data_IF_814630491449
#
_entry.id   IF_814630491449
#
_cell.length_a   1.000
_cell.length_b   1.000
_cell.length_c   1.000
_cell.angle_alpha   90.00
_cell.angle_beta   90.00
_cell.angle_gamma   90.00
#
_symmetry.space_group_name_H-M   'P 1'
#
loop_
_entity.id
_entity.type
_entity.pdbx_description
1 polymer ?
#
# COMPACT_ATOMS: atom_id res chain seq x y z
N UNK A 1 -22.26 1.97 11.40
CA UNK A 1 -22.81 3.24 10.54
C UNK A 1 -21.12 4.42 10.04
N UNK A 2 -20.99 3.67 8.82
CA UNK A 2 -19.94 4.85 8.14
C UNK A 2 -19.86 6.19 8.38
N UNK A 3 -18.63 6.63 8.43
CA UNK A 3 -17.87 7.64 9.57
C UNK A 3 -17.49 8.71 7.91
N UNK A 4 -18.11 9.84 7.97
CA UNK A 4 -18.15 10.48 6.59
C UNK A 4 -16.64 10.90 6.42
N UNK A 5 -16.09 10.61 5.11
CA UNK A 5 -14.76 11.34 5.21
C UNK A 5 -14.92 12.63 4.48
N UNK A 6 -14.04 13.69 5.42
CA UNK A 6 -13.83 14.96 4.17
C UNK A 6 -12.49 14.58 3.65
N UNK A 7 -12.39 15.53 2.63
CA UNK A 7 -11.50 15.92 1.77
C UNK A 7 -10.36 16.05 2.87
N UNK A 8 -9.94 16.97 3.98
CA UNK A 8 -8.79 17.20 4.79
C UNK A 8 -7.90 15.78 5.38
N UNK A 9 -9.19 15.04 5.79
CA UNK A 9 -8.78 13.76 6.43
C UNK A 9 -7.99 12.99 5.38
N UNK A 10 -8.88 13.24 4.00
CA UNK A 10 -8.39 12.37 3.20
C UNK A 10 -6.59 12.62 2.78
N UNK A 11 -6.25 14.17 2.66
CA UNK A 11 -5.19 14.56 2.44
C UNK A 11 -4.19 14.27 3.63
N UNK A 12 -4.54 14.17 4.79
CA UNK A 12 -3.34 14.02 5.45
C UNK A 12 -3.25 12.77 5.98
N UNK A 13 -4.04 11.72 5.67
CA UNK A 13 -3.92 10.44 6.31
C UNK A 13 -2.60 9.46 6.48
N UNK A 14 -1.54 10.21 4.99
CA UNK A 14 -0.23 9.56 5.34
C UNK A 14 0.28 10.44 6.31
N UNK A 15 0.15 11.61 6.74
CA UNK A 15 1.01 12.25 7.79
C UNK A 15 0.42 12.52 9.29
N UNK A 16 -0.79 11.71 9.49
CA UNK A 16 -1.59 11.37 10.24
C UNK A 16 -0.52 9.16 10.88
N UNK A 17 -0.88 8.87 9.60
CA UNK A 17 0.41 7.59 9.58
C UNK A 17 1.85 7.38 9.95
N UNK A 18 2.18 8.46 9.52
CA UNK A 18 3.82 8.72 9.88
C UNK A 18 4.01 9.22 11.17
N UNK A 19 3.14 9.99 11.78
CA UNK A 19 2.83 10.38 13.38
C UNK A 19 3.13 9.21 13.87
N UNK A 20 2.08 8.27 13.84
CA UNK A 20 1.83 6.90 14.66
C UNK A 20 3.42 5.81 14.27
N UNK A 21 3.44 5.58 12.95
CA UNK A 21 4.24 4.95 12.66
C UNK A 21 5.88 5.04 12.47
N UNK A 22 6.22 6.27 12.60
CA UNK A 22 7.47 6.78 11.60
C UNK A 22 7.69 6.67 10.25
N UNK A 23 8.80 6.58 9.95
CA UNK A 23 8.76 6.85 8.65
C UNK A 23 10.42 6.02 8.26
N UNK A 24 10.37 4.95 6.76
CA UNK A 24 11.28 4.69 6.05
C UNK A 24 12.65 5.79 6.19
N UNK A 25 13.82 5.79 6.33
CA UNK A 25 14.91 6.81 6.15
C UNK A 25 15.38 6.42 4.78
N UNK A 26 15.52 7.30 4.08
CA UNK A 26 16.54 6.41 3.16
C UNK A 26 17.73 6.79 3.27
N UNK A 27 17.94 5.49 2.38
CA UNK A 27 19.14 4.45 2.65
C UNK A 27 18.99 3.03 2.90
N UNK A 28 17.41 3.56 4.23
CA UNK A 28 17.20 1.91 4.47
C UNK A 28 15.93 0.92 4.24
N UNK A 29 15.92 1.24 2.59
CA UNK A 29 14.94 0.60 2.29
C UNK A 29 14.75 -0.78 2.27
N UNK A 30 16.18 -1.18 1.86
CA UNK A 30 16.71 -2.79 1.42
C UNK A 30 16.13 -3.37 2.68
N UNK A 31 15.68 -3.31 4.14
CA UNK A 31 15.42 -3.68 4.75
C UNK A 31 13.65 -4.10 4.75
N UNK A 32 13.11 -3.88 3.83
CA UNK A 32 11.78 -3.62 3.36
C UNK A 32 11.59 -4.03 2.10
N UNK A 33 12.63 -5.05 1.45
CA UNK A 33 12.81 -5.57 -0.08
C UNK A 33 11.77 -6.45 0.03
N UNK A 34 11.67 -7.40 0.72
CA UNK A 34 9.97 -8.30 0.72
C UNK A 34 8.71 -7.42 0.80
N UNK A 35 8.64 -6.91 1.02
CA UNK A 35 7.42 -6.15 1.20
C UNK A 35 7.13 -5.38 -0.09
N UNK A 36 8.17 -4.63 -0.24
CA UNK A 36 8.24 -3.85 -1.27
C UNK A 36 8.12 -4.33 -3.00
N UNK A 37 8.52 -5.65 -3.31
CA UNK A 37 8.72 -6.53 -4.16
C UNK A 37 7.50 -6.41 -4.53
N UNK A 38 6.39 -7.02 -3.70
CA UNK A 38 4.87 -7.39 -3.92
C UNK A 38 4.14 -6.46 -4.16
N UNK A 39 4.41 -5.07 -3.28
CA UNK A 39 3.60 -3.46 -3.57
C UNK A 39 3.93 -3.44 -4.94
N UNK A 40 5.19 -3.30 -5.19
CA UNK A 40 5.42 -2.17 -6.56
C UNK A 40 5.29 -2.83 -7.61
N UNK A 41 5.73 -4.20 -7.44
CA UNK A 41 5.23 -5.15 -8.83
C UNK A 41 3.67 -5.06 -9.37
N UNK A 42 2.79 -5.46 -8.16
CA UNK A 42 1.60 -5.14 -8.39
C UNK A 42 1.06 -3.55 -9.25
N UNK A 43 1.83 -2.83 -8.71
CA UNK A 43 1.25 -1.06 -9.45
C UNK A 43 1.65 -1.48 -10.68
N UNK A 44 3.05 -1.82 -10.73
CA UNK A 44 3.55 -2.06 -12.46
C UNK A 44 2.75 -2.54 -12.92
N UNK A 45 2.46 -4.47 -12.93
CA UNK A 45 1.26 -5.03 -13.42
C UNK A 45 -0.04 -4.03 -14.05
N UNK A 46 -0.45 -3.71 -12.44
CA UNK A 46 -1.35 -2.90 -13.70
C UNK A 46 -1.59 -1.65 -14.05
N UNK A 47 -0.43 -0.96 -14.05
CA UNK A 47 -0.40 0.30 -14.91
C UNK A 47 0.05 -0.11 -16.32
N UNK A 48 0.55 -1.15 -16.56
CA UNK A 48 0.80 -2.32 -18.20
C UNK A 48 -0.43 -2.26 -18.55
N UNK A 49 -1.66 -2.50 -17.80
CA UNK A 49 -2.71 -2.84 -18.38
C UNK A 49 -3.36 -1.41 -19.08
N UNK A 50 -3.37 -0.68 -18.16
CA UNK A 50 -3.87 0.65 -18.41
C UNK A 50 -3.08 1.90 -18.04
N UNK A 51 -2.22 2.87 -19.40
CA UNK A 51 -1.78 3.97 -19.00
C UNK A 51 -2.37 5.20 -18.20
N UNK A 52 -3.29 5.17 -18.09
CA UNK A 52 -4.13 5.88 -17.30
C UNK A 52 -4.07 5.62 -15.88
N UNK A 53 -3.63 4.84 -15.31
CA UNK A 53 -3.53 4.04 -14.12
C UNK A 53 -1.84 5.01 -13.92
N UNK A 54 -2.05 5.94 -13.83
CA UNK A 54 -0.59 7.08 -13.36
C UNK A 54 -0.15 7.39 -11.81
N UNK A 55 0.80 8.27 -12.03
CA UNK A 55 1.02 8.75 -10.05
C UNK A 55 -0.06 9.14 -9.41
N UNK A 56 -0.63 9.87 -9.72
CA UNK A 56 -1.54 10.61 -8.84
C UNK A 56 -2.69 9.56 -8.55
N UNK A 57 -2.73 8.36 -9.71
CA UNK A 57 -3.86 7.36 -8.85
C UNK A 57 -3.24 6.31 -8.09
N UNK A 58 -1.27 5.90 -8.28
CA UNK A 58 -1.52 5.28 -7.16
C UNK A 58 -1.01 6.28 -5.81
N UNK A 59 -0.92 7.37 -5.69
CA UNK A 59 -1.06 8.48 -4.37
C UNK A 59 -2.42 8.02 -3.52
N UNK A 60 -3.57 8.45 -4.49
CA UNK A 60 -5.00 8.55 -4.56
C UNK A 60 -5.15 6.87 -3.24
N UNK A 61 -5.03 6.12 -4.23
CA UNK A 61 -5.01 4.16 -4.01
C UNK A 61 -4.37 4.13 -2.49
N UNK A 62 -2.90 4.76 -2.22
CA UNK A 62 -2.36 4.75 -1.19
C UNK A 62 -3.17 5.40 0.16
N UNK A 63 -3.73 6.72 -0.04
CA UNK A 63 -4.22 6.97 0.87
C UNK A 63 -5.93 6.11 1.19
N UNK A 64 -6.16 5.48 0.33
CA UNK A 64 -7.11 4.86 0.65
C UNK A 64 -7.01 3.45 1.26
N UNK A 65 -6.12 2.80 0.89
CA UNK A 65 -5.22 1.62 1.83
C UNK A 65 -4.97 2.50 3.19
N UNK A 66 -4.36 3.43 3.37
CA UNK A 66 -4.01 4.32 4.60
C UNK A 66 -5.26 3.91 5.49
N UNK A 67 -6.23 4.44 4.70
CA UNK A 67 -7.46 4.36 5.54
C UNK A 67 -8.00 3.42 6.15
N UNK A 68 -8.34 2.24 5.09
CA UNK A 68 -8.67 1.15 5.42
C UNK A 68 -7.90 0.32 6.46
N UNK A 69 -6.54 0.59 6.67
CA UNK A 69 -5.49 0.21 7.64
C UNK A 69 -6.13 0.94 9.03
N UNK A 70 -6.20 2.58 9.07
CA UNK A 70 -6.56 3.23 9.96
C UNK A 70 -7.98 2.36 10.38
N UNK A 71 -8.88 2.38 9.45
CA UNK A 71 -10.08 0.96 9.94
C UNK A 71 -10.20 0.50 10.84
N UNK A 72 -9.34 -0.69 10.40
CA UNK A 72 -9.01 -1.76 11.22
C UNK A 72 -8.30 -1.80 13.03
N UNK A 73 -7.39 -0.60 12.73
CA UNK A 73 -6.78 -0.25 13.72
C UNK A 73 -7.90 0.68 15.05
N UNK A 74 -8.84 1.20 14.36
CA UNK A 74 -9.61 2.52 14.87
C UNK A 74 -10.95 1.66 15.55
N UNK A 75 -11.47 0.44 14.87
CA UNK A 75 -12.94 -0.17 14.56
C UNK A 75 -13.39 1.17 14.13
N UNK A 76 -12.90 1.59 12.64
CA UNK A 76 -13.70 2.78 12.24
C UNK A 76 -13.98 2.49 10.70
N UNK A 77 -15.57 2.20 10.20
CA UNK A 77 -15.94 2.17 8.79
C UNK A 77 -15.76 3.71 8.12
N UNK A 78 -14.80 3.78 7.23
CA UNK A 78 -14.90 4.56 6.23
C UNK A 78 -16.02 5.04 5.02
N UNK A 79 -16.36 5.98 4.51
CA UNK A 79 -17.28 6.16 3.78
C UNK A 79 -16.16 6.56 2.62
N UNK A 80 -15.83 5.83 1.93
CA UNK A 80 -14.83 6.09 0.89
C UNK A 80 -15.27 6.43 -0.77
N UNK A 81 -16.69 6.19 -1.29
CA UNK A 81 -17.23 6.70 -2.21
C UNK A 81 -17.16 7.41 -2.86
N UNK A 82 -16.58 8.85 -2.76
CA UNK A 82 -15.78 10.08 -3.26
C UNK A 82 -14.33 10.04 -3.47
N UNK A 83 -13.70 9.11 -3.21
CA UNK A 83 -12.74 8.92 -3.27
C UNK A 83 -11.83 7.66 -3.94
N UNK A 84 -12.74 6.84 -5.14
CA UNK A 84 -12.94 5.58 -5.67
C UNK A 84 -12.97 6.09 -6.76
N UNK A 85 -12.23 5.97 -7.97
CA UNK A 85 -12.18 5.85 -9.26
C UNK A 85 -11.90 4.71 -9.91
N UNK A 86 -12.14 4.01 -11.06
CA UNK A 86 -11.99 3.02 -11.72
C UNK A 86 -10.23 2.87 -12.13
N UNK A 87 -9.34 3.56 -12.12
CA UNK A 87 -8.11 3.50 -11.91
C UNK A 87 -7.50 3.44 -10.74
N UNK A 88 -8.17 4.43 -9.84
CA UNK A 88 -7.07 4.53 -8.73
C UNK A 88 -7.92 2.60 -7.80
N UNK A 89 -8.98 2.17 -7.95
CA UNK A 89 -9.61 1.15 -6.95
C UNK A 89 -8.41 0.09 -7.67
N UNK A 90 -8.10 -0.36 -8.79
CA UNK A 90 -7.39 -1.45 -9.46
C UNK A 90 -5.97 -1.19 -8.51
N UNK A 91 -5.29 -0.37 -8.45
CA UNK A 91 -4.88 -0.30 -7.49
C UNK A 91 -4.19 -0.50 -6.14
N UNK A 92 -5.65 -0.19 -5.74
CA UNK A 92 -6.03 0.01 -3.99
C UNK A 92 -6.79 -1.54 -4.09
N UNK A 93 -6.88 -2.40 -4.93
CA UNK A 93 -6.81 -4.18 -4.89
C UNK A 93 -5.28 -4.54 -5.06
N UNK A 94 -5.09 -4.03 -5.81
CA UNK A 94 -3.06 -4.74 -6.11
C UNK A 94 -2.22 -4.44 -5.38
N UNK A 95 -2.66 -3.22 -4.16
CA UNK A 95 -2.05 -3.14 -2.70
C UNK A 95 -2.30 -4.09 -1.45
N UNK A 96 -3.86 -4.15 -1.47
CA UNK A 96 -4.06 -5.04 0.00
C UNK A 96 -4.38 -6.20 -0.41
N UNK A 97 -4.40 -6.78 -1.88
CA UNK A 97 -3.42 -8.13 -2.00
C UNK A 97 -2.14 -8.49 -1.53
N UNK A 98 -1.52 -7.61 -2.04
CA UNK A 98 -0.01 -7.73 -1.12
C UNK A 98 0.09 -8.05 0.03
N UNK A 99 -0.59 -7.55 1.35
CA UNK A 99 -0.44 -7.54 2.54
C UNK A 99 -1.35 -7.50 3.51
N UNK A 100 -2.63 -6.96 2.71
CA UNK A 100 -3.88 -6.89 3.52
C UNK A 100 -4.61 -8.29 3.94
N UNK A 101 -4.87 -9.00 5.33
CA UNK A 101 -5.11 -10.09 5.67
C UNK A 101 -6.83 -9.84 5.23
N UNK A 102 -7.77 -8.79 5.64
CA UNK A 102 -8.83 -8.50 5.28
C UNK A 102 -9.05 -8.79 3.80
N UNK A 103 -7.84 -8.69 2.66
CA UNK A 103 -8.29 -8.66 1.27
C UNK A 103 -8.36 -9.89 0.53
N UNK A 104 -7.15 -10.40 1.13
CA UNK A 104 -6.21 -11.30 0.54
C UNK A 104 -6.68 -13.09 1.67
N UNK A 105 -7.30 -13.77 1.29
CA UNK A 105 -6.90 -15.03 1.90
C UNK A 105 -6.02 -15.61 2.14
N UNK A 106 -4.59 -15.54 1.36
CA UNK A 106 -3.36 -16.47 0.90
C UNK A 106 -2.74 -15.40 2.34
N UNK A 107 -2.98 -14.20 2.57
CA UNK A 107 -2.50 -13.62 3.46
C UNK A 107 -2.40 -13.82 4.66
N UNK A 108 -3.78 -13.91 4.81
CA UNK A 108 -4.98 -13.84 6.19
C UNK A 108 -4.39 -15.29 6.75
N UNK A 109 -4.59 -16.42 5.87
CA UNK A 109 -3.69 -17.85 6.23
C UNK A 109 -2.18 -17.99 6.79
N UNK A 110 -1.65 -17.19 6.14
CA UNK A 110 -0.24 -17.33 6.06
C UNK A 110 0.32 -16.14 7.13
N UNK A 111 -0.26 -15.21 7.41
CA UNK A 111 -0.54 -14.08 8.71
C UNK A 111 -0.88 -14.60 9.99
N UNK A 112 -2.04 -15.87 10.07
CA UNK A 112 -3.10 -16.27 11.22
C UNK A 112 -1.68 -17.18 11.87
N UNK A 113 -0.91 -17.50 11.05
CA UNK A 113 0.30 -18.84 11.82
C UNK A 113 1.10 -17.83 12.36
N UNK A 114 1.12 -16.32 12.36
CA UNK A 114 2.36 -15.69 13.42
C UNK A 114 1.62 -14.44 14.03
N UNK A 115 0.38 -14.53 14.17
CA UNK A 115 -0.22 -13.37 14.44
C UNK A 115 -1.54 -13.32 14.66
N UNK A 116 -2.06 -12.97 16.08
CA UNK A 116 -3.67 -12.95 16.13
C UNK A 116 -3.99 -11.60 15.84
N UNK A 117 -4.98 -11.98 14.47
CA UNK A 117 -5.73 -10.74 13.54
C UNK A 117 -6.53 -10.33 14.76
N UNK A 118 -7.13 -10.31 15.28
CA UNK A 118 -8.46 -10.72 16.11
C UNK A 118 -7.52 -9.35 17.91
N UNK A 119 -6.21 -9.61 17.80
CA UNK A 119 -5.76 -8.80 18.99
C UNK A 119 -5.49 -7.15 18.87
N UNK A 120 -5.57 -6.38 18.69
CA UNK A 120 -5.73 -4.55 18.48
C UNK A 120 -3.71 -4.46 18.64
N UNK A 121 -3.22 -5.52 19.81
CA UNK A 121 -1.66 -4.99 19.26
C UNK A 121 -1.26 -5.64 18.60
N UNK A 122 -1.29 -7.12 18.23
CA UNK A 122 -1.04 -7.85 17.05
C UNK A 122 -1.22 -7.59 16.03
N UNK A 123 -2.39 -7.28 15.63
CA UNK A 123 -2.38 -6.13 14.48
C UNK A 123 -1.73 -5.16 14.39
N UNK A 124 -2.45 -4.24 15.16
CA UNK A 124 -0.92 -3.08 15.18
C UNK A 124 0.32 -3.10 14.44
N UNK A 125 1.23 -3.94 15.29
CA UNK A 125 2.31 -4.61 15.19
C UNK A 125 2.44 -4.89 13.70
N UNK A 126 1.38 -5.85 13.07
CA UNK A 126 1.25 -6.50 11.75
C UNK A 126 1.43 -5.27 10.55
N UNK A 127 0.31 -4.42 10.87
CA UNK A 127 0.39 -3.67 9.94
C UNK A 127 1.54 -2.37 9.85
N UNK A 128 2.53 -2.37 11.19
CA UNK A 128 3.63 -0.84 11.01
C UNK A 128 4.57 -1.43 9.75
N UNK A 129 4.68 -2.28 9.54
CA UNK A 129 5.50 -2.30 8.03
C UNK A 129 4.86 -2.29 6.75
N UNK A 130 3.50 -2.79 6.08
CA UNK A 130 3.25 -2.27 5.60
C UNK A 130 2.63 -0.98 4.61
N UNK A 131 2.14 -0.20 6.31
CA UNK A 131 2.02 1.11 6.47
C UNK A 131 3.25 1.71 5.82
N UNK A 132 4.67 1.66 6.71
CA UNK A 132 6.04 2.41 6.33
C UNK A 132 6.14 1.88 4.48
N UNK A 133 6.07 0.83 4.41
CA UNK A 133 5.83 0.89 3.03
C UNK A 133 5.42 2.02 2.04
N UNK A 134 3.98 1.71 2.44
CA UNK A 134 3.13 2.66 1.92
C UNK A 134 3.63 3.68 1.64
N UNK A 135 3.64 4.67 2.80
CA UNK A 135 4.54 5.93 3.47
C UNK A 135 5.63 6.19 1.88
N UNK A 136 6.44 5.04 1.99
CA UNK A 136 7.54 5.30 1.57
C UNK A 136 7.25 5.27 -0.28
N UNK A 137 6.89 4.78 -0.52
CA UNK A 137 6.21 4.59 -1.90
C UNK A 137 5.63 5.58 -2.56
N UNK A 138 5.00 6.35 -1.69
CA UNK A 138 3.86 7.65 -2.12
C UNK A 138 5.29 8.79 -1.87
N UNK A 139 6.29 8.84 -1.43
CA UNK A 139 7.29 9.65 -1.45
C UNK A 139 8.01 9.36 -2.76
N UNK A 140 8.30 7.88 -3.06
CA UNK A 140 8.79 7.99 -3.98
C UNK A 140 8.17 8.24 -5.59
N UNK A 141 6.70 7.82 -5.60
CA UNK A 141 5.75 8.23 -6.55
C UNK A 141 6.04 9.78 -6.48
N UNK A 142 5.56 10.95 -5.80
CA UNK A 142 5.94 12.17 -5.73
C UNK A 142 7.33 12.53 -6.01
N UNK A 143 8.45 11.89 -5.82
CA UNK A 143 9.51 12.24 -6.56
C UNK A 143 9.71 11.99 -7.92
N UNK A 144 9.36 11.23 -8.45
CA UNK A 144 9.22 10.72 -9.83
C UNK A 144 8.25 11.62 -10.62
N UNK A 145 7.24 11.73 -9.97
CA UNK A 145 6.48 12.47 -10.65
C UNK A 145 7.21 13.95 -10.67
N UNK A 146 7.64 14.59 -10.08
CA UNK A 146 8.64 15.70 -10.19
C UNK A 146 9.41 15.81 -11.51
N UNK A 147 9.93 14.74 -11.20
CA UNK A 147 11.07 14.34 -12.20
C UNK A 147 10.51 14.27 -13.75
N UNK A 148 9.76 13.24 -14.26
CA UNK A 148 9.36 12.36 -15.39
C UNK A 148 8.20 12.46 -15.23
N UNK A 149 7.16 13.18 -14.84
CA UNK A 149 5.61 13.38 -15.01
C UNK A 149 4.93 12.27 -14.03
N UNK A 150 3.72 12.62 -15.27
CA UNK A 150 2.58 11.63 -14.83
C UNK A 150 3.03 10.12 -14.69
N UNK A 151 3.55 9.54 -15.39
CA UNK A 151 3.86 8.35 -15.66
C UNK A 151 5.72 8.11 -15.22
N UNK A 152 6.23 9.51 -14.44
CA UNK A 152 7.26 9.03 -14.45
C UNK A 152 7.95 8.30 -12.78
N UNK A 153 6.95 8.03 -12.11
CA UNK A 153 7.79 6.39 -11.02
C UNK A 153 6.96 5.35 -11.62
N UNK A 154 6.58 4.96 -12.76
CA UNK A 154 5.96 3.69 -13.41
C UNK A 154 7.60 3.40 -14.33
N UNK A 155 8.48 4.46 -15.41
CA UNK A 155 8.94 4.62 -15.74
C UNK A 155 10.02 4.17 -14.82
N UNK A 156 10.27 4.79 -13.91
CA UNK A 156 11.73 4.24 -12.74
C UNK A 156 11.21 2.60 -12.35
N UNK A 157 9.94 2.32 -11.93
CA UNK A 157 9.48 1.20 -11.76
C UNK A 157 9.96 -0.25 -12.85
N UNK A 158 9.87 0.40 -14.05
CA UNK A 158 9.82 -0.56 -15.45
C UNK A 158 11.62 -0.65 -15.53
N UNK A 159 12.23 0.69 -15.14
CA UNK A 159 13.82 0.43 -15.38
C UNK A 159 14.54 -0.56 -14.30
N UNK A 160 13.92 -0.61 -13.16
CA UNK A 160 14.18 -1.03 -11.70
C UNK A 160 13.70 -2.47 -11.97
N UNK A 161 12.82 -2.68 -11.90
CA UNK A 161 11.98 -3.84 -11.28
C UNK A 161 11.12 -4.63 -12.89
N UNK A 162 11.36 -3.84 -14.04
CA UNK A 162 10.37 -4.05 -15.31
C UNK A 162 10.20 -5.44 -15.76
N UNK A 163 12.05 -5.54 -15.66
CA UNK A 163 12.76 -6.97 -16.78
C UNK A 163 12.14 -8.44 -15.65
N UNK A 164 12.20 -8.41 -14.19
CA UNK A 164 11.63 -9.11 -13.65
C UNK A 164 10.19 -9.60 -12.75
N UNK A 165 9.51 -8.18 -13.63
CA UNK A 165 8.18 -8.36 -13.22
C UNK A 165 7.51 -8.77 -13.86
N UNK A 166 6.83 -10.03 -13.50
CA UNK A 166 6.20 -11.27 -14.51
C UNK A 166 4.82 -9.88 -15.56
N UNK A 167 4.57 -10.43 -16.52
CA UNK A 167 3.38 -9.68 -17.13
C UNK A 167 1.76 -10.55 -17.34
N UNK A 168 1.56 -11.16 -16.16
CA UNK A 168 0.46 -11.91 -15.73
C UNK A 168 -0.07 -10.93 -14.82
N UNK A 169 -1.35 -11.52 -14.78
CA UNK A 169 -2.26 -10.61 -13.51
C UNK A 169 -2.42 -11.26 -11.78
N UNK A 170 -1.29 -12.24 -11.94
CA UNK A 170 -1.72 -12.69 -10.71
C UNK A 170 -0.70 -11.64 -9.72
N UNK A 171 -1.33 -11.35 -8.75
CA UNK A 171 -1.15 -10.59 -7.92
C UNK A 171 -0.17 -11.04 -6.68
N UNK A 172 1.10 -10.84 -6.55
CA UNK A 172 1.97 -11.36 -5.44
C UNK A 172 1.94 -11.06 -3.97
N UNK A 173 2.26 -11.07 -2.84
CA UNK A 173 2.25 -11.14 -1.54
C UNK A 173 3.13 -11.31 -1.04
N UNK A 174 3.48 -10.88 0.61
CA UNK A 174 4.20 -11.14 1.47
C UNK A 174 3.96 -10.52 2.86
N UNK A 175 4.36 -11.37 3.75
CA UNK A 175 3.75 -11.63 4.86
C UNK A 175 5.05 -11.50 6.13
N UNK A 176 5.16 -10.57 6.90
CA UNK A 176 5.83 -10.48 7.98
C UNK A 176 5.41 -11.26 8.93
N UNK A 177 6.08 -12.01 9.18
CA UNK A 177 6.35 -12.91 10.84
C UNK A 177 6.57 -12.55 11.81
N UNK A 178 6.04 -12.40 13.19
CA UNK A 178 6.06 -12.18 14.33
C UNK A 178 7.53 -12.42 14.68
N UNK A 179 8.73 -11.84 14.66
CA UNK A 179 9.88 -11.35 15.41
C UNK A 179 9.48 -12.27 16.76
N UNK A 180 10.31 -13.42 16.71
CA UNK A 180 10.58 -13.87 18.35
C UNK A 180 11.59 -12.99 19.23
N UNK A 181 11.40 -12.86 20.56
CA UNK A 181 11.63 -12.15 21.38
C UNK A 181 13.37 -13.16 21.97
#
# INVERSE_FOLDING_TARGET
MKKQLNRYKFEKISNMMTKEFGKIAKGEENAYAMLFAPMEGNLLKLHRENPDRNGRRAIEAIHVCLLLVDGYLTDTEYDLNGYRTPENEAFVNGLLMSFDPFTNDEVREAAAGYWDLTSPSDLRSYFREPVLCLLRIEKSIALWTEEGGANGYFAYLEQTIGAVTPRDLKMNFSVQVKQQP
#
